data_IF_285598970815
#
_entry.id   IF_285598970815
#
_cell.length_a   1.000
_cell.length_b   1.000
_cell.length_c   1.000
_cell.angle_alpha   90.00
_cell.angle_beta   90.00
_cell.angle_gamma   90.00
#
_symmetry.space_group_name_H-M   'P 1'
#
loop_
_entity.id
_entity.type
_entity.pdbx_description
1 polymer ?
#
# COMPACT_ATOMS: atom_id res chain seq x y z
N UNK A 1 -28.37 1.36 2.40
CA UNK A 1 -27.82 1.46 2.58
C UNK A 1 -26.82 1.86 1.36
N UNK A 2 -25.89 2.73 1.79
CA UNK A 2 -24.63 2.94 0.64
C UNK A 2 -23.95 1.43 0.25
N UNK A 3 -24.20 1.46 -0.54
CA UNK A 3 -23.76 0.05 -1.20
C UNK A 3 -21.73 0.21 -0.91
N UNK A 4 -21.43 1.12 -0.21
CA UNK A 4 -19.93 1.40 0.38
C UNK A 4 -19.49 1.26 1.75
N UNK A 5 -20.98 1.07 2.70
CA UNK A 5 -20.81 1.12 4.01
C UNK A 5 -19.73 0.26 4.38
N UNK A 6 -19.82 -0.76 3.92
CA UNK A 6 -18.95 -2.38 4.87
C UNK A 6 -17.40 -1.85 4.47
N UNK A 7 -17.27 -1.51 3.36
CA UNK A 7 -15.87 -1.11 2.99
C UNK A 7 -15.34 -0.26 3.56
N UNK A 8 -15.77 0.95 3.86
CA UNK A 8 -15.78 2.46 4.49
C UNK A 8 -15.14 1.96 5.91
N UNK A 9 -15.97 0.61 5.95
CA UNK A 9 -15.74 0.47 7.95
C UNK A 9 -14.82 -0.67 8.28
N UNK A 10 -14.07 -0.76 6.83
CA UNK A 10 -12.71 -1.73 6.81
C UNK A 10 -12.75 -3.16 6.21
N UNK A 11 -14.39 -3.57 6.13
CA UNK A 11 -14.59 -4.57 5.27
C UNK A 11 -13.97 -4.79 4.16
N UNK A 12 -12.11 -5.21 3.85
CA UNK A 12 -11.65 -5.47 2.80
C UNK A 12 -10.59 -6.24 2.95
N UNK A 13 -10.27 -7.07 1.75
CA UNK A 13 -9.05 -7.68 1.69
C UNK A 13 -8.53 -8.91 0.26
N UNK A 14 -8.00 -9.36 -0.28
CA UNK A 14 -7.36 -9.35 -0.91
C UNK A 14 -7.61 -10.64 -1.35
N UNK A 15 -8.23 -11.72 -2.03
CA UNK A 15 -7.58 -12.93 -3.16
C UNK A 15 -6.37 -13.20 -3.90
N UNK A 16 -5.35 -13.51 -4.02
CA UNK A 16 -4.70 -13.94 -4.70
C UNK A 16 -5.04 -15.01 -5.25
N UNK A 17 -5.01 -14.98 -6.97
CA UNK A 17 -4.81 -15.96 -7.74
C UNK A 17 -4.16 -16.28 -8.64
N UNK A 18 -3.29 -17.54 -7.83
CA UNK A 18 -2.00 -17.88 -9.16
C UNK A 18 -1.86 -18.71 -9.53
N UNK A 19 -1.31 -19.07 -11.17
CA UNK A 19 -1.18 -20.52 -11.63
C UNK A 19 -0.94 -21.59 -11.01
N UNK A 20 -1.04 -22.69 -11.06
CA UNK A 20 -1.09 -24.01 -10.79
C UNK A 20 0.79 -24.12 -10.28
N UNK A 21 1.54 -23.89 -11.66
CA UNK A 21 2.62 -24.23 -11.85
C UNK A 21 3.50 -23.23 -11.30
N UNK A 22 3.26 -22.01 -10.47
CA UNK A 22 3.78 -20.74 -10.14
C UNK A 22 3.97 -20.89 -8.55
N UNK A 23 2.78 -21.55 -8.17
CA UNK A 23 2.77 -22.16 -6.77
C UNK A 23 4.12 -23.35 -6.30
N UNK A 24 4.36 -23.38 -5.79
CA UNK A 24 5.42 -23.97 -5.17
C UNK A 24 6.59 -23.47 -4.41
N UNK A 25 6.68 -22.96 -3.04
CA UNK A 25 8.30 -22.80 -2.17
C UNK A 25 7.73 -24.23 -1.33
N UNK A 26 6.87 -24.34 -0.92
CA UNK A 26 6.14 -25.43 -0.03
C UNK A 26 4.93 -25.66 0.04
N UNK A 27 4.43 -26.81 0.66
CA UNK A 27 2.41 -26.72 0.74
C UNK A 27 2.45 -25.81 2.60
N UNK A 28 2.64 -25.40 3.15
CA UNK A 28 2.92 -24.29 3.64
C UNK A 28 3.40 -22.89 3.48
N UNK A 29 3.89 -22.87 2.43
CA UNK A 29 4.17 -21.44 1.71
C UNK A 29 3.87 -21.24 0.05
N UNK A 30 2.61 -20.57 -0.22
CA UNK A 30 1.67 -20.13 -1.40
C UNK A 30 2.47 -18.94 -1.71
N UNK A 31 3.30 -18.72 -1.21
CA UNK A 31 4.49 -17.32 -2.00
C UNK A 31 4.65 -18.06 -3.59
N UNK A 32 4.78 -16.93 -4.70
CA UNK A 32 4.83 -17.57 -6.22
C UNK A 32 6.89 -17.88 -5.98
N UNK A 33 7.03 -18.66 -6.80
CA UNK A 33 8.77 -19.23 -6.74
C UNK A 33 9.11 -18.06 -7.68
N UNK A 34 8.71 -17.39 -8.29
CA UNK A 34 9.46 -16.34 -9.44
C UNK A 34 10.13 -14.86 -8.90
N UNK A 35 9.48 -14.92 -7.16
CA UNK A 35 9.64 -13.47 -6.76
C UNK A 35 9.92 -13.74 -5.42
N UNK A 36 11.23 -12.82 -4.92
CA UNK A 36 11.61 -12.74 -3.13
C UNK A 36 10.48 -12.82 -2.49
N UNK A 37 9.78 -11.21 -2.35
CA UNK A 37 8.49 -10.96 -1.29
C UNK A 37 7.45 -10.66 -2.47
N UNK A 38 6.74 -10.17 -1.59
CA UNK A 38 5.19 -9.79 -1.72
C UNK A 38 4.72 -8.66 -1.11
N UNK A 39 4.29 -7.95 -1.34
CA UNK A 39 3.14 -6.77 -0.98
C UNK A 39 2.17 -6.71 -1.74
N UNK A 40 0.79 -6.59 -0.64
CA UNK A 40 -0.43 -6.33 -1.06
C UNK A 40 -0.74 -4.86 -0.32
N UNK A 41 -0.90 -4.14 -0.79
CA UNK A 41 -1.80 -2.74 -0.82
C UNK A 41 -2.76 -2.10 -1.05
N UNK A 42 -3.78 -1.69 -0.35
CA UNK A 42 -5.24 -1.23 -1.04
C UNK A 42 -4.87 0.22 -0.83
N UNK A 43 -4.98 1.01 -1.81
CA UNK A 43 -4.83 2.56 -2.04
C UNK A 43 -6.46 2.81 -2.17
N UNK A 44 -6.62 4.08 -1.48
CA UNK A 44 -8.46 4.34 -1.68
C UNK A 44 -8.22 5.74 -0.80
N UNK A 45 -9.77 5.99 -0.55
CA UNK A 45 -10.11 7.17 0.35
C UNK A 45 -10.89 6.43 1.02
N UNK A 46 -10.67 6.30 2.51
CA UNK A 46 -11.51 5.74 3.85
C UNK A 46 -12.73 6.67 4.34
N UNK A 47 -13.87 7.00 3.62
CA UNK A 47 -14.89 7.98 3.69
C UNK A 47 -15.54 7.94 5.15
N UNK A 48 -15.41 7.93 6.24
CA UNK A 48 -15.67 7.85 7.64
C UNK A 48 -17.10 8.45 7.77
N UNK A 49 -17.34 9.16 7.35
CA UNK A 49 -18.84 9.73 6.84
C UNK A 49 -19.90 8.58 6.39
N UNK A 50 -19.63 7.56 5.70
CA UNK A 50 -20.18 6.69 5.13
C UNK A 50 -19.88 5.25 5.92
N UNK A 51 -19.10 5.13 7.35
CA UNK A 51 -19.03 4.27 7.81
C UNK A 51 -20.44 3.86 8.69
N UNK A 52 -20.85 2.65 9.25
CA UNK A 52 -21.48 2.52 9.73
C UNK A 52 -21.86 2.99 11.29
N UNK A 53 -20.36 2.76 11.89
CA UNK A 53 -19.86 3.62 12.94
C UNK A 53 -19.55 5.27 13.15
N UNK A 54 -20.01 6.16 12.46
CA UNK A 54 -19.73 7.30 12.60
C UNK A 54 -20.03 8.18 13.69
N UNK A 55 -21.33 7.34 14.00
CA UNK A 55 -22.26 8.10 15.21
C UNK A 55 -21.45 7.68 16.45
N UNK A 56 -20.68 6.24 16.76
CA UNK A 56 -19.85 5.51 17.91
C UNK A 56 -18.63 6.32 17.19
N UNK A 57 -17.86 6.62 16.78
CA UNK A 57 -16.82 7.85 16.58
C UNK A 57 -17.13 8.52 16.95
N UNK A 58 -18.10 9.54 16.98
CA UNK A 58 -18.05 11.00 16.95
C UNK A 58 -18.73 11.05 18.74
N UNK A 59 -19.52 10.67 19.14
CA UNK A 59 -19.36 9.60 20.91
C UNK A 59 -18.03 10.08 21.56
N UNK A 60 -17.55 9.05 20.46
CA UNK A 60 -16.38 8.53 21.54
C UNK A 60 -14.81 9.67 21.27
N UNK A 61 -14.48 10.13 20.33
CA UNK A 61 -13.89 10.95 20.02
C UNK A 61 -13.74 12.85 20.07
N UNK A 62 -15.10 13.07 19.47
CA UNK A 62 -15.32 14.37 19.49
C UNK A 62 -15.38 14.67 20.45
N UNK A 63 -14.43 16.17 21.08
CA UNK A 63 -14.29 16.91 22.26
C UNK A 63 -16.18 17.43 22.70
N UNK A 64 -16.45 17.42 21.82
CA UNK A 64 -17.96 18.10 21.60
C UNK A 64 -19.08 17.23 21.02
N UNK A 65 -19.41 16.09 21.06
CA UNK A 65 -20.45 15.50 19.96
C UNK A 65 -21.50 16.36 19.51
N UNK A 66 -22.49 16.79 20.80
CA UNK A 66 -23.47 17.69 20.70
C UNK A 66 -23.63 18.54 19.32
N UNK A 67 -22.58 19.32 19.42
CA UNK A 67 -21.99 20.31 18.41
C UNK A 67 -21.49 19.99 16.99
N UNK A 68 -21.31 18.83 17.08
CA UNK A 68 -20.71 18.15 15.69
C UNK A 68 -21.84 18.87 14.18
N UNK A 69 -21.71 19.40 13.49
CA UNK A 69 -22.41 19.57 12.75
C UNK A 69 -22.30 18.15 11.18
N UNK A 70 -22.86 17.35 11.13
CA UNK A 70 -22.39 16.26 10.25
C UNK A 70 -22.23 16.55 8.54
N UNK A 71 -22.91 17.78 8.87
CA UNK A 71 -22.97 18.25 7.10
C UNK A 71 -22.06 19.23 6.67
N UNK A 72 -21.35 19.73 7.45
CA UNK A 72 -20.00 20.65 7.22
C UNK A 72 -19.05 20.35 6.33
N UNK A 73 -19.02 21.00 5.37
CA UNK A 73 -17.95 20.29 4.77
C UNK A 73 -16.40 19.77 5.06
N UNK A 74 -16.33 20.91 6.07
CA UNK A 74 -14.67 20.68 7.08
C UNK A 74 -14.82 18.97 7.44
N UNK A 75 -15.97 19.10 8.55
CA UNK A 75 -16.29 18.10 8.97
C UNK A 75 -16.10 16.82 8.35
N UNK A 76 -16.64 16.56 6.64
CA UNK A 76 -16.82 15.46 6.16
C UNK A 76 -15.08 15.29 5.61
N UNK A 77 -14.67 16.30 5.49
CA UNK A 77 -13.55 16.34 4.41
C UNK A 77 -12.56 15.59 5.72
N UNK A 78 -12.55 15.96 7.01
CA UNK A 78 -11.79 15.23 7.85
C UNK A 78 -11.92 13.97 8.10
N UNK A 79 -12.85 13.54 8.03
CA UNK A 79 -13.21 12.16 8.13
C UNK A 79 -12.94 11.31 6.98
N UNK A 80 -12.40 11.96 5.86
CA UNK A 80 -11.86 11.27 4.67
C UNK A 80 -10.52 11.20 4.85
N UNK A 81 -10.53 9.77 4.67
CA UNK A 81 -8.69 9.39 4.93
C UNK A 81 -8.44 8.42 3.72
N UNK A 82 -7.16 9.60 3.06
CA UNK A 82 -6.42 8.96 2.16
C UNK A 82 -5.00 7.91 2.53
N UNK A 83 -5.38 6.82 2.33
CA UNK A 83 -4.54 6.05 2.65
C UNK A 83 -4.44 4.67 1.92
N UNK A 84 -3.35 4.18 2.35
CA UNK A 84 -2.29 3.14 1.91
C UNK A 84 -2.30 1.96 3.13
N UNK A 85 -3.41 0.62 2.71
CA UNK A 85 -3.52 -0.37 3.85
C UNK A 85 -4.00 0.14 5.18
N UNK A 86 -5.14 1.25 5.13
CA UNK A 86 -5.22 2.43 6.25
C UNK A 86 -4.65 3.31 7.01
N UNK A 87 -3.21 3.00 6.70
CA UNK A 87 -2.34 3.95 6.87
C UNK A 87 -1.74 5.00 6.16
N UNK A 88 -1.63 6.25 7.10
CA UNK A 88 -1.73 8.12 6.21
C UNK A 88 0.18 8.16 6.97
N UNK A 89 0.56 9.35 5.63
CA UNK A 89 1.07 10.55 6.32
C UNK A 89 2.96 9.35 6.48
N UNK A 90 2.83 8.25 6.08
CA UNK A 90 4.32 7.00 6.07
C UNK A 90 4.39 6.84 7.21
N UNK A 91 3.15 6.41 7.88
CA UNK A 91 3.16 5.14 9.23
C UNK A 91 2.52 3.74 8.58
N UNK A 92 2.85 3.29 7.33
CA UNK A 92 2.61 2.23 7.26
C UNK A 92 4.44 1.86 7.21
N UNK A 93 4.36 0.05 8.21
CA UNK A 93 5.52 -0.18 8.29
C UNK A 93 5.19 -1.79 7.65
N UNK A 94 6.70 -2.55 7.60
CA UNK A 94 6.66 -3.89 6.75
C UNK A 94 7.01 -3.77 5.62
N UNK A 95 7.02 -2.82 4.03
CA UNK A 95 7.53 -2.43 3.16
C UNK A 95 9.53 -2.58 3.05
N UNK A 96 9.49 -4.05 3.19
CA UNK A 96 11.03 -4.20 3.33
C UNK A 96 11.40 -5.21 2.21
N UNK A 97 12.03 -4.90 1.68
CA UNK A 97 12.66 -6.34 0.40
C UNK A 97 14.58 -6.21 0.32
N UNK A 98 15.03 -6.79 -0.32
CA UNK A 98 16.48 -6.73 -0.74
C UNK A 98 16.91 -6.46 -2.03
N UNK A 99 17.96 -5.70 -2.25
CA UNK A 99 18.77 -5.16 -3.14
C UNK A 99 18.68 -6.31 -4.19
N UNK A 100 18.38 -6.47 -5.73
CA UNK A 100 19.04 -7.18 -6.96
C UNK A 100 18.33 -8.17 -6.70
N UNK A 101 16.89 -8.03 -5.91
CA UNK A 101 15.68 -8.85 -6.01
C UNK A 101 14.32 -8.37 -6.59
N UNK A 102 13.62 -9.69 -7.08
CA UNK A 102 12.21 -8.99 -7.54
C UNK A 102 10.66 -9.31 -6.39
N UNK A 103 10.38 -8.06 -6.37
CA UNK A 103 9.46 -8.39 -5.46
C UNK A 103 8.08 -7.55 -6.38
N UNK A 104 6.94 -8.32 -5.75
CA UNK A 104 5.76 -8.72 -6.47
C UNK A 104 4.98 -7.87 -5.36
N UNK A 105 4.00 -6.00 -6.25
CA UNK A 105 3.47 -5.69 -5.56
C UNK A 105 1.60 -5.97 -6.21
N UNK A 106 1.21 -6.44 -5.56
CA UNK A 106 -0.21 -6.75 -5.69
C UNK A 106 -0.81 -4.94 -5.25
N UNK A 107 -1.33 -4.29 -5.97
CA UNK A 107 -2.13 -2.84 -5.87
C UNK A 107 -3.50 -2.56 -6.04
N UNK A 108 -4.30 -2.84 -5.44
CA UNK A 108 -5.76 -2.19 -5.60
C UNK A 108 -5.94 -1.02 -5.28
N UNK A 109 -6.96 -0.33 -6.20
CA UNK A 109 -8.24 0.56 -5.48
C UNK A 109 -9.77 0.42 -4.73
N UNK A 110 -9.29 1.16 -3.81
CA UNK A 110 -10.83 0.79 -3.09
C UNK A 110 -11.54 2.04 -3.11
N UNK A 111 -13.12 2.07 -3.60
CA UNK A 111 -13.66 3.60 -3.35
C UNK A 111 -14.65 3.34 -4.34
N UNK A 112 -14.81 4.42 -4.71
CA UNK A 112 -15.80 4.93 -5.71
C UNK A 112 -14.84 6.14 -6.73
N UNK A 113 -15.73 6.89 -7.49
CA UNK A 113 -14.63 7.71 -8.51
C UNK A 113 -13.73 8.60 -8.06
N UNK A 114 -13.69 8.57 -6.34
CA UNK A 114 -12.79 9.59 -6.14
C UNK A 114 -11.23 8.41 -5.55
N UNK A 115 -11.32 7.21 -5.78
CA UNK A 115 -10.55 6.39 -5.70
C UNK A 115 -9.69 6.08 -7.00
N UNK A 116 -9.42 6.96 -8.01
CA UNK A 116 -8.33 6.67 -8.69
C UNK A 116 -7.00 6.94 -8.22
N UNK A 117 -6.01 5.58 -8.48
CA UNK A 117 -4.89 5.75 -7.78
C UNK A 117 -3.61 5.84 -8.88
N UNK A 118 -2.67 6.69 -8.55
CA UNK A 118 -1.64 6.38 -9.63
C UNK A 118 -0.29 5.76 -8.74
N UNK A 119 0.16 5.06 -8.09
CA UNK A 119 0.83 4.66 -7.33
C UNK A 119 2.63 4.66 -8.20
N UNK A 120 3.65 5.14 -7.72
CA UNK A 120 4.45 5.11 -7.93
C UNK A 120 5.83 4.92 -6.84
N UNK A 121 6.93 4.12 -7.32
CA UNK A 121 7.66 3.62 -6.96
C UNK A 121 8.99 4.57 -6.77
N UNK A 122 9.17 5.31 -5.96
CA UNK A 122 10.42 6.42 -6.19
C UNK A 122 11.68 5.75 -6.38
N UNK A 123 11.92 5.93 -7.60
CA UNK A 123 13.60 5.39 -7.61
C UNK A 123 13.79 4.17 -8.36
N UNK A 124 12.38 3.17 -8.75
CA UNK A 124 12.56 2.23 -9.22
C UNK A 124 11.76 2.48 -10.13
N UNK A 125 11.02 1.03 -11.29
CA UNK A 125 10.53 1.35 -12.49
C UNK A 125 9.87 0.01 -12.27
N UNK A 126 8.63 -0.24 -12.02
CA UNK A 126 7.51 -1.16 -11.91
C UNK A 126 7.33 -1.78 -13.42
N UNK A 127 7.50 -2.79 -13.75
CA UNK A 127 7.16 -3.61 -14.79
C UNK A 127 5.87 -4.26 -14.93
N UNK A 128 4.56 -3.73 -15.58
CA UNK A 128 3.47 -3.63 -15.56
C UNK A 128 3.23 -4.80 -17.23
N UNK A 129 2.60 -5.71 -17.10
CA UNK A 129 2.56 -6.69 -18.56
C UNK A 129 3.18 -6.38 -19.30
N UNK A 130 4.58 -6.77 -18.79
CA UNK A 130 5.56 -6.89 -19.43
C UNK A 130 6.22 -5.65 -20.18
N UNK A 131 5.31 -4.41 -19.83
CA UNK A 131 5.97 -3.62 -20.25
C UNK A 131 6.41 -2.74 -18.73
N UNK A 132 7.70 -1.26 -18.88
CA UNK A 132 8.49 -0.59 -17.33
C UNK A 132 7.39 0.68 -17.88
N UNK A 133 7.28 1.06 -16.62
CA UNK A 133 6.19 2.21 -16.53
C UNK A 133 6.76 3.33 -15.53
N UNK A 134 6.63 4.61 -15.29
CA UNK A 134 6.94 5.13 -14.23
C UNK A 134 6.00 4.54 -12.94
N UNK A 135 4.94 5.49 -13.53
CA UNK A 135 3.66 4.78 -12.66
C UNK A 135 2.10 4.18 -13.36
N UNK A 136 1.36 3.89 -12.35
CA UNK A 136 0.47 2.64 -12.68
C UNK A 136 -0.87 3.32 -12.67
N UNK A 137 -2.07 3.15 -13.41
CA UNK A 137 -3.11 3.79 -13.12
C UNK A 137 -3.86 2.45 -12.66
N UNK A 138 -4.95 2.70 -11.36
CA UNK A 138 -5.37 1.31 -10.44
C UNK A 138 -6.55 2.48 -10.37
N UNK A 139 -7.77 2.11 -11.11
CA UNK A 139 -9.13 2.07 -11.48
C UNK A 139 -10.24 1.99 -9.97
N UNK A 140 -10.90 2.16 -9.12
CA UNK A 140 -11.54 1.67 -8.15
C UNK A 140 -12.25 0.59 -8.68
N UNK A 141 -11.97 -0.33 -7.36
CA UNK A 141 -12.82 -1.77 -8.01
C UNK A 141 -11.88 -2.57 -8.14
N UNK A 142 -10.82 -2.12 -9.32
CA UNK A 142 -9.79 -2.95 -9.88
C UNK A 142 -8.65 -3.17 -8.95
N UNK A 143 -7.29 -4.38 -9.61
CA UNK A 143 -6.45 -4.40 -9.04
C UNK A 143 -5.14 -4.74 -10.32
N UNK A 144 -3.75 -4.69 -9.81
CA UNK A 144 -2.43 -4.74 -10.59
C UNK A 144 -1.42 -5.04 -10.16
N UNK A 145 -1.01 -5.90 -10.59
CA UNK A 145 0.73 -6.21 -10.88
C UNK A 145 1.61 -5.78 -11.35
N UNK A 146 2.09 -5.56 -10.31
CA UNK A 146 3.77 -4.72 -10.55
C UNK A 146 4.79 -5.04 -10.27
N UNK A 147 5.66 -6.10 -10.44
CA UNK A 147 7.11 -6.16 -10.72
C UNK A 147 8.38 -5.77 -10.49
N UNK A 148 8.66 -5.67 -9.30
CA UNK A 148 9.94 -4.47 -9.04
C UNK A 148 11.15 -5.03 -8.74
N UNK A 149 11.98 -5.24 -9.60
CA UNK A 149 13.66 -5.15 -9.62
C UNK A 149 13.74 -4.03 -8.70
N UNK A 150 14.31 -4.27 -7.31
CA UNK A 150 14.95 -2.93 -6.28
C UNK A 150 16.70 -2.88 -6.82
N UNK A 151 17.31 -2.19 -7.34
CA UNK A 151 18.16 -1.82 -8.30
C UNK A 151 19.12 -0.99 -6.62
N UNK A 152 18.25 0.52 -6.30
CA UNK A 152 19.18 0.79 -5.27
C UNK A 152 18.64 0.63 -3.73
N UNK A 153 19.50 0.34 -2.80
CA UNK A 153 19.57 0.36 -1.37
C UNK A 153 19.04 2.02 -0.85
N UNK A 154 18.13 1.47 0.09
CA UNK A 154 18.24 2.62 0.82
C UNK A 154 16.63 2.72 1.44
N UNK A 155 15.84 3.89 1.87
CA UNK A 155 14.50 3.85 2.31
C UNK A 155 14.24 4.64 1.10
N UNK A 156 12.66 4.41 0.57
CA UNK A 156 12.26 5.01 -0.79
C UNK A 156 10.48 5.69 -0.71
N UNK A 157 10.18 6.61 -1.24
CA UNK A 157 8.96 6.62 -1.33
C UNK A 157 7.95 6.08 -1.97
N UNK A 158 6.78 5.83 -1.51
CA UNK A 158 5.67 5.16 -2.27
C UNK A 158 4.95 5.73 -2.12
N UNK A 159 3.74 6.43 -2.98
CA UNK A 159 3.03 7.46 -3.27
C UNK A 159 2.02 7.09 -4.64
N UNK A 160 0.68 8.11 -3.88
CA UNK A 160 -0.40 8.09 -5.08
C UNK A 160 -0.20 9.63 -5.57
N UNK A 161 0.19 9.46 -7.12
CA UNK A 161 0.67 10.53 -7.80
C UNK A 161 -0.59 11.80 -7.80
N UNK A 162 -1.86 11.29 -7.58
CA UNK A 162 -2.78 12.02 -7.19
C UNK A 162 -2.61 13.46 -6.35
N UNK A 163 -2.20 14.18 -6.77
CA UNK A 163 -1.79 15.06 -5.79
C UNK A 163 -2.95 15.40 -4.22
N UNK A 164 -3.98 15.46 -4.60
CA UNK A 164 -5.08 15.63 -3.38
C UNK A 164 -5.07 14.50 -2.28
N UNK A 165 -4.25 13.20 -2.95
CA UNK A 165 -4.25 12.00 -1.96
C UNK A 165 -3.08 12.04 -1.81
N UNK A 166 -2.03 12.67 -2.53
CA UNK A 166 -0.52 12.32 -1.82
C UNK A 166 -0.18 13.64 -0.59
N UNK A 167 -0.83 15.00 -1.16
CA UNK A 167 -1.40 15.85 -0.06
C UNK A 167 -2.28 15.38 1.09
N UNK A 168 -3.21 14.81 1.17
CA UNK A 168 -4.15 14.19 2.17
C UNK A 168 -3.68 13.18 2.87
N UNK A 169 -2.08 12.51 2.79
CA UNK A 169 -1.43 11.29 3.12
C UNK A 169 -1.82 10.20 2.34
N UNK A 170 -1.74 9.99 1.22
CA UNK A 170 -1.57 8.83 1.11
C UNK A 170 0.03 8.25 0.41
N UNK A 171 0.66 8.15 1.15
CA UNK A 171 2.02 7.73 1.07
C UNK A 171 2.79 7.15 2.30
N UNK A 172 3.61 6.46 1.44
CA UNK A 172 4.33 5.58 2.65
C UNK A 172 5.77 5.24 2.23
N UNK A 173 6.72 4.61 2.98
CA UNK A 173 7.98 4.22 2.46
C UNK A 173 8.22 3.04 2.49
N UNK A 174 8.89 2.90 1.68
CA UNK A 174 9.36 0.75 1.64
C UNK A 174 10.99 1.38 1.75
N UNK A 175 11.56 -0.06 2.12
CA UNK A 175 13.00 -0.07 2.96
C UNK A 175 13.66 -0.93 1.85
N UNK A 176 14.82 -0.79 1.01
CA UNK A 176 15.59 -2.09 0.22
C UNK A 176 16.64 -2.03 0.87
N UNK A 177 17.17 -3.21 1.44
CA UNK A 177 18.40 -3.54 2.26
C UNK A 177 19.41 -4.23 1.39
N UNK A 178 20.56 -4.07 1.79
CA UNK A 178 21.52 -4.42 1.26
C UNK A 178 22.11 -5.93 1.34
N UNK A 179 21.87 -6.65 0.40
CA UNK A 179 22.50 -8.23 0.79
C UNK A 179 23.39 -8.11 1.43
N UNK A 180 24.21 -8.38 2.42
CA UNK A 180 25.00 -9.31 3.67
C UNK A 180 25.67 -10.54 2.66
N UNK A 181 26.78 -10.72 1.54
CA UNK A 181 26.92 -11.76 0.91
C UNK A 181 27.97 -12.58 1.62
N UNK A 182 28.65 -11.94 2.89
CA UNK A 182 29.65 -12.55 3.37
C UNK A 182 30.21 -11.67 5.04
N UNK A 183 30.13 -12.16 5.80
CA UNK A 183 30.80 -11.06 6.82
C UNK A 183 31.92 -11.59 7.03
N UNK A 184 33.11 -11.12 6.45
CA UNK A 184 34.35 -11.11 7.29
C UNK A 184 34.74 -10.58 8.63
N UNK A 185 35.04 -11.43 9.15
CA UNK A 185 35.38 -11.89 10.90
C UNK A 185 37.02 -10.68 10.60
N UNK A 186 37.30 -9.46 10.76
CA UNK A 186 38.34 -8.87 10.63
C UNK A 186 39.75 -9.01 11.64
N UNK A 187 40.21 -10.51 11.34
CA UNK A 187 40.84 -11.06 12.20
C UNK A 187 42.38 -10.29 11.95
N UNK A 188 43.02 -9.91 12.41
CA UNK A 188 44.54 -8.74 12.06
C UNK A 188 45.13 -9.76 11.39
N UNK A 189 45.14 -11.06 10.56
CA UNK A 189 45.93 -11.29 9.51
C UNK A 189 45.18 -11.91 8.32
N UNK A 190 44.19 -12.05 7.89
CA UNK A 190 43.75 -12.41 6.99
C UNK A 190 43.07 -11.85 6.25
N UNK A 191 43.29 -11.45 4.86
CA UNK A 191 42.69 -10.79 3.23
C UNK A 191 41.58 -11.60 3.27
N UNK A 192 41.01 -10.51 2.93
CA UNK A 192 39.35 -11.52 2.17
C UNK A 192 40.28 -11.88 0.51
#
# INVERSE_FOLDING_TARGET
MSDFADSNAGLFGALIVTHSKEQVVDEKDLAPNDVNHEFVLFMGVMDQNKSPYLGLNIAQFAAAPESVDRDHPDFKESNRKHAINGRMYCNLDGLETLIDREARWYVFALGTDDAFASPRWYGHAPLVHGSRTGSVLVQPGTGVVADVVHNNYGQWLFEDQTSDHAHAGAVALFTVHRKIISLCEQTFWNKC
#
